data_IF_650523255794
#
_entry.id   IF_650523255794
#
_cell.length_a   1.000
_cell.length_b   1.000
_cell.length_c   1.000
_cell.angle_alpha   90.00
_cell.angle_beta   90.00
_cell.angle_gamma   90.00
#
_symmetry.space_group_name_H-M   'P 1'
#
loop_
_entity.id
_entity.type
_entity.pdbx_description
1 polymer ?
#
# COMPACT_ATOMS: atom_id res chain seq x y z
N UNK A 1 -10.03 -11.65 -13.34
CA UNK A 1 -10.19 -11.69 -13.43
C UNK A 1 -10.13 -11.27 -13.27
N UNK A 2 -9.74 -11.02 -13.12
CA UNK A 2 -10.04 -10.91 -13.55
C UNK A 2 -10.38 -10.45 -12.14
N UNK A 3 -9.86 -10.16 -12.33
CA UNK A 3 -10.31 -9.63 -11.98
C UNK A 3 -10.24 -9.68 -11.14
N UNK A 4 -10.45 -9.60 -10.72
CA UNK A 4 -10.93 -9.42 -10.40
C UNK A 4 -11.46 -8.61 -9.91
N UNK A 5 -11.20 -8.82 -10.08
CA UNK A 5 -11.66 -7.85 -9.96
C UNK A 5 -12.01 -7.34 -10.38
N UNK A 6 -12.90 -7.44 -10.20
CA UNK A 6 -13.25 -6.58 -10.35
C UNK A 6 -14.15 -5.61 -10.03
N UNK A 7 -13.76 -5.43 -9.50
CA UNK A 7 -14.02 -4.67 -9.05
C UNK A 7 -13.52 -4.64 -8.09
N UNK A 8 -12.78 -4.90 -8.13
CA UNK A 8 -12.55 -4.64 -7.32
C UNK A 8 -11.99 -4.95 -7.52
N UNK A 9 -11.38 -5.31 -7.85
CA UNK A 9 -10.66 -4.84 -8.04
C UNK A 9 -10.76 -4.90 -8.37
N UNK A 10 -10.88 -5.08 -8.36
CA UNK A 10 -10.39 -4.59 -9.33
C UNK A 10 -9.79 -3.69 -8.90
N UNK A 11 -10.16 -3.35 -8.58
CA UNK A 11 -9.57 -2.50 -8.24
C UNK A 11 -8.30 -2.49 -8.73
N UNK A 12 -7.26 -2.83 -8.92
CA UNK A 12 -6.10 -2.68 -9.02
C UNK A 12 -5.53 -2.54 -10.99
N UNK A 13 -6.58 -3.75 -11.23
CA UNK A 13 -6.32 -3.55 -12.79
C UNK A 13 -7.40 -2.59 -13.64
N UNK A 14 -8.77 -2.09 -12.77
CA UNK A 14 -8.99 -0.93 -13.31
C UNK A 14 -8.87 0.55 -13.14
N UNK A 15 -7.62 0.44 -12.61
CA UNK A 15 -6.63 1.89 -12.19
C UNK A 15 -5.98 2.13 -12.88
N UNK A 16 -5.89 3.30 -14.20
CA UNK A 16 -4.63 3.53 -14.63
C UNK A 16 -3.25 4.01 -13.29
N UNK A 17 -2.32 3.18 -13.82
CA UNK A 17 -1.59 3.15 -13.08
C UNK A 17 -0.34 4.65 -13.21
N UNK A 18 -0.81 5.85 -12.72
CA UNK A 18 0.19 7.08 -12.95
C UNK A 18 1.65 7.13 -12.73
N UNK A 19 1.95 5.99 -12.04
CA UNK A 19 3.26 6.00 -11.81
C UNK A 19 4.00 5.72 -12.96
N UNK A 20 3.29 4.93 -13.83
CA UNK A 20 4.06 4.25 -14.80
C UNK A 20 4.21 5.50 -16.04
N UNK A 21 3.09 6.00 -15.60
CA UNK A 21 2.78 7.87 -17.07
C UNK A 21 3.86 8.72 -16.47
N UNK A 22 3.90 8.66 -15.45
CA UNK A 22 5.53 9.51 -14.98
C UNK A 22 6.96 9.03 -14.82
N UNK A 23 7.30 7.65 -15.55
CA UNK A 23 8.22 7.18 -15.38
C UNK A 23 9.05 6.74 -14.41
N UNK A 24 8.14 5.96 -12.89
CA UNK A 24 8.79 5.87 -12.44
C UNK A 24 9.14 4.21 -12.65
N UNK A 25 10.56 4.02 -11.92
CA UNK A 25 11.59 3.12 -12.05
C UNK A 25 10.48 1.72 -12.42
N UNK A 26 10.23 1.81 -11.51
CA UNK A 26 9.40 0.26 -10.66
C UNK A 26 7.81 0.86 -10.39
N UNK A 27 6.99 1.20 -11.29
CA UNK A 27 5.82 1.97 -11.51
C UNK A 27 4.44 0.97 -10.13
N UNK A 28 4.56 -0.48 -10.20
CA UNK A 28 3.69 -1.53 -9.83
C UNK A 28 4.36 -1.36 -8.39
N UNK A 29 5.13 -0.86 -7.68
CA UNK A 29 5.39 -1.02 -6.22
C UNK A 29 5.27 0.59 -5.71
N UNK A 30 5.54 1.17 -6.74
CA UNK A 30 4.99 2.78 -6.30
C UNK A 30 3.21 2.52 -5.74
N UNK A 31 2.69 1.98 -6.92
CA UNK A 31 1.42 1.53 -6.78
C UNK A 31 1.07 1.11 -5.06
N UNK A 32 1.59 -0.24 -5.15
CA UNK A 32 1.08 -0.60 -3.72
C UNK A 32 1.63 0.23 -2.48
N UNK A 33 2.99 0.70 -2.52
CA UNK A 33 2.86 1.62 -1.74
C UNK A 33 1.88 2.98 -0.97
N UNK A 34 1.24 3.30 -2.53
CA UNK A 34 0.63 4.07 -2.39
C UNK A 34 -0.79 2.99 -2.04
N UNK A 35 -1.02 2.38 -2.30
CA UNK A 35 -2.13 1.90 -1.26
C UNK A 35 -2.27 1.45 0.11
N UNK A 36 -1.12 1.22 0.30
CA UNK A 36 -0.37 0.82 1.94
C UNK A 36 -0.62 2.47 2.73
N UNK A 37 -0.15 3.78 1.93
CA UNK A 37 -0.16 4.52 2.88
C UNK A 37 -1.51 5.38 2.83
N UNK A 38 -2.37 5.00 1.83
CA UNK A 38 -3.82 5.64 2.14
C UNK A 38 -4.51 4.75 2.88
N UNK A 39 -4.45 3.17 3.19
CA UNK A 39 -5.06 2.17 4.31
C UNK A 39 -4.10 2.49 5.75
N UNK A 40 -3.02 3.50 5.68
CA UNK A 40 -2.60 4.13 7.23
C UNK A 40 -3.30 4.79 7.55
N UNK A 41 -3.72 5.83 6.58
CA UNK A 41 -4.07 7.28 6.64
C UNK A 41 -5.94 7.14 7.10
N UNK A 42 -6.45 5.88 6.22
CA UNK A 42 -7.79 6.12 6.69
C UNK A 42 -8.00 5.21 8.20
N UNK A 43 -7.16 4.29 8.30
CA UNK A 43 -7.27 4.09 10.02
C UNK A 43 -6.67 4.65 10.98
N UNK A 44 -5.59 5.79 10.53
CA UNK A 44 -5.19 6.92 11.46
C UNK A 44 -6.11 8.10 11.48
N UNK A 45 -7.56 8.50 11.18
CA UNK A 45 -8.27 9.22 10.72
C UNK A 45 -9.58 8.43 11.60
N UNK A 46 -10.01 7.29 11.21
CA UNK A 46 -11.03 6.14 11.78
C UNK A 46 -10.69 6.40 13.37
N UNK A 47 -9.08 6.40 13.80
CA UNK A 47 -9.25 6.26 15.07
C UNK A 47 -8.94 7.39 15.93
N UNK A 48 -8.92 8.45 15.27
CA UNK A 48 -8.35 10.10 15.73
C UNK A 48 -7.07 9.80 16.03
N UNK A 49 -6.45 9.34 16.12
CA UNK A 49 -4.60 9.37 16.22
C UNK A 49 -4.01 10.59 15.70
N UNK A 50 -3.27 11.06 16.53
CA UNK A 50 -2.67 12.46 16.33
C UNK A 50 -1.43 11.65 16.02
N UNK A 51 -0.73 12.58 15.76
CA UNK A 51 0.06 12.58 14.90
C UNK A 51 1.45 12.89 15.69
N UNK A 52 1.69 12.94 17.32
CA UNK A 52 2.33 12.88 18.38
C UNK A 52 1.95 11.30 18.81
N UNK A 53 0.54 10.89 19.06
CA UNK A 53 0.22 9.63 19.36
C UNK A 53 0.84 8.73 18.29
N UNK A 54 1.52 8.70 16.97
CA UNK A 54 1.66 7.80 15.84
C UNK A 54 3.31 7.44 16.36
N UNK A 55 4.13 8.55 16.83
CA UNK A 55 5.07 8.64 17.34
C UNK A 55 5.41 7.07 18.34
N UNK A 56 4.61 7.14 19.58
CA UNK A 56 4.26 6.43 20.38
C UNK A 56 3.81 5.07 19.64
N UNK A 57 3.04 4.80 19.30
CA UNK A 57 2.41 3.29 18.44
C UNK A 57 3.48 3.25 17.29
N UNK A 58 3.88 3.90 16.35
CA UNK A 58 4.04 2.76 15.71
C UNK A 58 5.69 3.65 15.15
N UNK A 59 6.43 3.98 16.17
CA UNK A 59 7.61 4.37 15.76
C UNK A 59 8.20 5.41 15.01
N UNK A 60 7.51 6.29 14.36
CA UNK A 60 7.88 6.67 13.15
C UNK A 60 7.69 8.54 14.03
N UNK A 61 9.21 9.04 13.15
CA UNK A 61 9.03 10.44 13.61
C UNK A 61 8.09 10.95 12.93
N UNK A 62 7.93 12.50 13.94
CA UNK A 62 6.22 13.10 13.05
C UNK A 62 6.71 13.54 11.63
N UNK A 63 8.24 14.38 11.46
CA UNK A 63 8.40 14.84 9.98
C UNK A 63 8.15 13.59 9.43
N UNK A 64 8.74 12.35 9.19
CA UNK A 64 8.62 11.16 8.20
C UNK A 64 6.84 10.92 8.22
N UNK A 65 6.22 11.04 8.97
CA UNK A 65 4.64 10.67 8.76
C UNK A 65 4.69 11.87 8.19
N UNK A 66 4.57 13.12 8.21
CA UNK A 66 4.01 14.62 7.62
C UNK A 66 4.65 14.09 6.15
N UNK A 67 5.49 13.41 5.86
CA UNK A 67 5.90 13.26 3.91
C UNK A 67 5.10 12.14 3.71
N UNK A 68 4.85 11.22 5.02
CA UNK A 68 4.21 9.87 4.46
C UNK A 68 3.05 10.74 4.00
N UNK A 69 2.35 11.00 4.28
CA UNK A 69 0.60 11.30 4.51
C UNK A 69 0.20 12.12 3.44
N UNK A 70 1.57 13.04 2.92
CA UNK A 70 1.15 13.84 2.22
C UNK A 70 1.99 13.19 0.73
N UNK A 71 2.08 12.13 0.73
CA UNK A 71 2.13 11.04 -0.38
C UNK A 71 3.99 11.05 -1.36
N UNK A 72 4.72 11.38 0.18
CA UNK A 72 5.76 11.19 -0.06
C UNK A 72 6.81 10.68 0.37
N UNK A 73 5.92 9.22 0.29
CA UNK A 73 6.50 7.75 0.65
C UNK A 73 7.37 6.96 -0.34
N UNK A 74 8.11 7.39 -1.08
CA UNK A 74 8.84 6.89 -2.24
C UNK A 74 9.96 6.26 -1.36
N UNK A 75 10.74 6.92 -0.34
CA UNK A 75 11.55 5.95 0.58
C UNK A 75 11.39 4.88 0.86
N UNK A 76 9.81 4.83 1.30
CA UNK A 76 9.60 3.87 2.61
C UNK A 76 9.26 2.76 1.98
N UNK A 77 9.80 1.64 2.60
CA UNK A 77 9.88 0.28 2.29
C UNK A 77 8.24 -0.57 1.89
N UNK A 78 8.15 -1.44 1.28
CA UNK A 78 6.87 -2.00 1.54
C UNK A 78 6.94 -2.59 2.95
N UNK A 79 8.10 -3.55 3.18
CA UNK A 79 7.88 -3.65 4.42
C UNK A 79 7.46 -3.10 5.93
N UNK A 80 8.46 -1.60 5.30
CA UNK A 80 7.47 -0.97 7.03
C UNK A 80 6.43 -0.58 6.58
N UNK A 81 5.85 -0.46 5.58
CA UNK A 81 4.84 0.34 5.40
C UNK A 81 3.85 -0.74 6.31
N UNK A 82 3.92 -2.07 5.78
CA UNK A 82 2.62 -3.60 5.97
C UNK A 82 3.47 -3.32 7.78
N UNK A 83 4.35 -2.91 8.40
CA UNK A 83 4.84 -2.81 9.83
C UNK A 83 3.94 -2.00 10.60
N UNK A 84 3.79 -0.79 10.10
CA UNK A 84 2.68 0.41 10.27
C UNK A 84 1.70 -0.30 10.36
N UNK A 85 0.97 -1.03 9.76
CA UNK A 85 -0.74 -1.54 9.65
C UNK A 85 -0.24 -2.56 10.79
N UNK A 86 0.47 -3.67 10.58
CA UNK A 86 0.71 -4.20 12.22
C UNK A 86 0.48 -3.54 13.19
N UNK A 87 0.69 -2.42 13.24
CA UNK A 87 1.18 -1.98 14.68
C UNK A 87 -0.39 -1.25 15.07
N UNK A 88 -1.15 -0.76 13.71
CA UNK A 88 -2.80 -0.49 14.00
C UNK A 88 -3.78 -1.93 13.87
N UNK A 89 -3.18 -2.70 14.53
CA UNK A 89 -4.12 -3.75 14.70
C UNK A 89 -4.48 -5.05 13.34
N UNK A 90 -3.83 -4.64 12.14
CA UNK A 90 -4.34 -5.17 11.10
C UNK A 90 -3.40 -6.39 10.93
N UNK A 91 -4.22 -7.44 10.16
CA UNK A 91 -3.29 -8.95 10.09
C UNK A 91 -2.57 -8.77 8.60
N UNK A 92 -1.60 -9.18 8.10
CA UNK A 92 -1.32 -9.27 6.46
C UNK A 92 -0.57 -10.36 6.61
N UNK A 93 -1.07 -10.76 5.16
CA UNK A 93 -1.02 -12.10 4.89
C UNK A 93 -0.32 -12.19 3.50
N UNK A 94 0.80 -12.56 3.26
CA UNK A 94 1.07 -12.46 1.67
C UNK A 94 1.01 -14.34 1.00
N UNK A 95 0.14 -13.93 -0.22
CA UNK A 95 -0.26 -15.27 -0.89
C UNK A 95 0.56 -14.75 -2.07
N UNK A 96 0.70 -16.20 -2.54
CA UNK A 96 1.47 -16.64 -3.54
C UNK A 96 0.79 -17.78 -4.33
N UNK A 97 0.58 -17.20 -5.32
CA UNK A 97 -0.67 -17.78 -6.35
C UNK A 97 0.19 -18.35 -7.69
N UNK A 98 0.13 -19.33 -8.42
CA UNK A 98 0.69 -19.67 -10.00
C UNK A 98 -0.41 -18.44 -10.43
N UNK A 99 0.34 -18.25 -12.10
CA UNK A 99 -0.19 -17.93 -12.94
C UNK A 99 -1.00 -18.96 -14.07
N UNK A 100 -2.10 -18.25 -14.38
CA UNK A 100 -2.87 -18.86 -15.53
C UNK A 100 -2.08 -19.25 -16.17
N UNK A 101 -1.11 -18.93 -17.30
CA UNK A 101 -0.11 -18.86 -18.10
C UNK A 101 1.33 -18.75 -17.55
N UNK A 102 1.71 -19.98 -17.50
CA UNK A 102 3.43 -20.32 -16.85
C UNK A 102 4.35 -19.65 -17.62
N UNK A 103 4.05 -18.89 -19.23
CA UNK A 103 5.19 -18.25 -19.78
C UNK A 103 4.89 -16.86 -19.51
N UNK A 104 4.04 -16.09 -18.98
CA UNK A 104 3.41 -14.97 -18.83
C UNK A 104 4.19 -14.24 -17.04
N UNK A 105 4.80 -13.48 -16.82
CA UNK A 105 5.46 -13.46 -15.48
C UNK A 105 3.97 -12.39 -14.53
N UNK A 106 4.34 -12.93 -12.94
CA UNK A 106 3.48 -12.43 -12.39
C UNK A 106 2.96 -10.94 -11.42
N UNK A 107 1.93 -10.70 -11.00
CA UNK A 107 1.53 -9.65 -10.57
C UNK A 107 2.04 -9.28 -8.93
N UNK A 108 2.29 -8.68 -8.64
CA UNK A 108 2.16 -8.09 -7.24
C UNK A 108 0.86 -7.23 -6.81
N UNK A 109 -0.08 -7.54 -6.22
CA UNK A 109 -1.32 -6.70 -5.73
C UNK A 109 -1.66 -6.46 -4.08
N UNK A 110 -2.32 -5.48 -4.06
CA UNK A 110 -2.65 -5.55 -2.18
C UNK A 110 -4.39 -5.25 -2.46
N UNK A 111 -5.13 -6.56 -1.69
CA UNK A 111 -6.54 -6.11 -1.22
C UNK A 111 -6.41 -5.81 0.30
N UNK A 112 -7.64 -5.46 0.59
CA UNK A 112 -7.32 -5.37 1.62
C UNK A 112 -9.23 -5.53 2.00
N UNK A 113 -9.76 -6.37 3.60
CA UNK A 113 -10.72 -7.20 3.97
C UNK A 113 -11.67 -6.21 4.89
#
# INVERSE_FOLDING_TARGET
MKARSREQESHTHGVLNVYADLGYRHPDRMLIKAQLVSKIADLLAERRITQAQVKTSLGIPQPMLSKLLRGQFHGFSEHKLVNCLTQLGQNAQIVVRQTLDHDEAGAVSVTFE
#
